data_IF_316527733937
#
_entry.id   IF_316527733937
#
_cell.length_a   1.000
_cell.length_b   1.000
_cell.length_c   1.000
_cell.angle_alpha   90.00
_cell.angle_beta   90.00
_cell.angle_gamma   90.00
#
_symmetry.space_group_name_H-M   'P 1'
#
loop_
_entity.id
_entity.type
_entity.pdbx_description
1 polymer ?
#
# COMPACT_ATOMS: atom_id res chain seq x y z
N UNK A 1 -3.58 -27.43 -0.10
CA UNK A 1 -2.69 -26.70 -0.44
C UNK A 1 -2.71 -25.60 0.14
N UNK A 2 -1.29 -25.30 0.70
CA UNK A 2 -1.41 -23.51 1.40
C UNK A 2 -1.06 -22.91 0.40
N UNK A 3 -1.99 -21.24 0.21
CA UNK A 3 -1.77 -20.47 -0.87
C UNK A 3 -0.60 -19.89 -0.81
N UNK A 4 -0.27 -19.86 0.43
CA UNK A 4 1.26 -19.16 0.39
C UNK A 4 2.70 -19.60 0.86
N UNK A 5 3.35 -20.16 -0.12
CA UNK A 5 4.53 -20.84 0.27
C UNK A 5 5.84 -19.82 1.47
N UNK A 6 6.11 -20.16 2.55
CA UNK A 6 7.21 -19.47 2.51
C UNK A 6 8.35 -19.85 2.71
N UNK A 7 9.26 -18.50 2.16
CA UNK A 7 10.66 -18.51 2.00
C UNK A 7 11.51 -17.59 2.60
N UNK A 8 12.76 -18.08 2.67
CA UNK A 8 13.98 -17.76 3.71
C UNK A 8 14.27 -16.49 2.98
N UNK A 9 14.90 -15.62 3.95
CA UNK A 9 15.46 -13.95 4.01
C UNK A 9 16.16 -13.79 2.79
N UNK A 10 17.15 -15.13 2.56
CA UNK A 10 18.35 -15.16 1.18
C UNK A 10 17.56 -15.35 0.53
N UNK A 11 16.66 -16.02 -0.18
CA UNK A 11 15.20 -16.24 -1.03
C UNK A 11 14.87 -15.01 -1.62
N UNK A 12 14.39 -14.23 -0.32
CA UNK A 12 13.95 -12.90 -0.38
C UNK A 12 14.89 -11.56 -0.95
N UNK A 13 16.03 -11.71 -0.94
CA UNK A 13 16.88 -10.87 -1.17
C UNK A 13 17.83 -11.56 -2.29
N UNK A 14 17.42 -12.36 -2.42
CA UNK A 14 17.95 -12.76 -4.16
C UNK A 14 16.72 -12.47 -5.22
N UNK A 15 15.19 -12.63 -4.83
CA UNK A 15 14.04 -12.06 -5.79
C UNK A 15 14.31 -10.24 -5.79
N UNK A 16 14.66 -9.57 -4.26
CA UNK A 16 14.17 -8.59 -4.27
C UNK A 16 15.77 -7.43 -5.61
N UNK A 17 15.19 -7.29 -6.21
CA UNK A 17 15.95 -6.75 -7.14
C UNK A 17 15.52 -4.97 -7.13
N UNK A 18 15.01 -4.34 -6.10
CA UNK A 18 14.42 -2.85 -6.07
C UNK A 18 15.21 -2.57 -4.97
N UNK A 19 16.36 -1.38 -4.61
CA UNK A 19 16.82 -0.39 -4.24
C UNK A 19 15.12 -0.13 -2.64
N UNK A 20 15.49 -0.47 -1.59
CA UNK A 20 14.91 -0.41 0.06
C UNK A 20 15.63 0.76 0.54
N UNK A 21 14.57 1.49 1.15
CA UNK A 21 16.03 2.78 1.90
C UNK A 21 16.23 1.29 3.06
N UNK A 22 17.52 1.97 4.26
CA UNK A 22 17.60 1.39 5.06
C UNK A 22 17.11 0.87 5.90
N UNK A 23 16.09 1.79 6.03
CA UNK A 23 14.71 1.66 7.54
C UNK A 23 13.56 1.44 6.71
N UNK A 24 13.67 0.78 5.80
CA UNK A 24 12.39 0.55 4.57
C UNK A 24 11.28 -0.49 5.83
N UNK A 25 11.42 -1.46 6.39
CA UNK A 25 11.35 -2.29 7.43
C UNK A 25 10.93 -1.38 8.81
N UNK A 26 11.78 -0.86 9.22
CA UNK A 26 12.07 -0.45 10.53
C UNK A 26 11.04 1.15 11.01
N UNK A 27 10.46 1.33 9.85
CA UNK A 27 9.33 2.67 10.30
C UNK A 27 8.91 2.75 11.56
N UNK A 28 8.60 1.71 12.12
CA UNK A 28 7.88 1.34 13.34
C UNK A 28 8.75 0.93 14.33
N UNK A 29 10.12 1.25 14.87
CA UNK A 29 10.30 1.11 16.04
C UNK A 29 10.04 2.00 17.09
N UNK A 30 9.78 2.05 18.08
CA UNK A 30 9.20 3.06 19.22
C UNK A 30 11.41 3.57 19.24
N UNK A 31 10.84 4.80 19.19
CA UNK A 31 12.26 5.85 19.53
C UNK A 31 12.78 6.27 18.41
N UNK A 32 12.68 5.85 17.65
CA UNK A 32 13.29 6.35 16.40
C UNK A 32 12.53 7.79 15.74
N UNK A 33 13.16 8.85 16.08
CA UNK A 33 12.92 9.70 15.25
C UNK A 33 12.77 9.42 13.05
N UNK A 34 11.56 8.50 12.53
CA UNK A 34 11.78 8.19 11.58
C UNK A 34 10.87 9.27 10.55
N UNK A 35 11.46 10.00 9.73
CA UNK A 35 10.88 10.72 8.83
C UNK A 35 9.79 9.83 8.36
N UNK A 36 8.42 10.45 7.98
CA UNK A 36 7.06 10.11 7.52
C UNK A 36 6.84 10.40 6.34
N UNK A 37 8.02 9.81 5.12
CA UNK A 37 8.18 10.20 3.76
C UNK A 37 8.06 9.10 2.78
N UNK A 38 7.64 8.99 1.58
CA UNK A 38 7.16 7.85 0.89
C UNK A 38 8.44 7.15 0.46
N UNK A 39 9.70 7.87 0.68
CA UNK A 39 11.19 6.73 0.00
C UNK A 39 10.87 5.82 1.14
N UNK A 40 10.46 5.84 2.71
CA UNK A 40 10.58 4.97 3.44
C UNK A 40 9.61 4.24 3.28
N UNK A 41 8.60 3.85 2.49
CA UNK A 41 7.65 2.84 2.25
C UNK A 41 7.76 2.63 1.13
N UNK A 42 8.65 3.12 0.07
CA UNK A 42 8.19 2.58 -1.27
C UNK A 42 9.68 2.21 -2.10
N UNK A 43 9.99 1.74 -2.68
CA UNK A 43 11.60 1.44 -3.28
C UNK A 43 12.41 2.90 -4.09
N UNK A 44 13.22 2.95 -3.85
CA UNK A 44 13.76 3.77 -5.36
C UNK A 44 13.97 3.26 -6.17
N UNK A 45 13.63 4.43 -7.43
CA UNK A 45 14.00 3.75 -8.87
C UNK A 45 12.86 3.35 -9.77
N UNK A 46 11.39 3.55 -9.30
CA UNK A 46 10.23 3.66 -10.05
C UNK A 46 10.41 4.84 -10.53
N UNK A 47 9.87 4.92 -11.94
CA UNK A 47 9.62 5.96 -13.17
C UNK A 47 8.45 6.41 -12.14
N UNK A 48 7.45 6.39 -11.71
CA UNK A 48 6.52 7.02 -10.71
C UNK A 48 5.80 6.46 -9.72
N UNK A 49 5.03 6.78 -8.89
CA UNK A 49 4.52 7.03 -7.27
C UNK A 49 2.94 7.67 -7.45
N UNK A 50 2.50 6.61 -6.55
CA UNK A 50 0.82 6.63 -6.17
C UNK A 50 0.73 6.76 -4.83
N UNK A 51 -0.25 6.98 -4.19
CA UNK A 51 -1.31 5.82 -3.09
C UNK A 51 -2.84 5.99 -3.88
N UNK A 52 -3.10 4.65 -3.44
CA UNK A 52 -4.61 4.40 -4.01
C UNK A 52 -5.48 4.61 -2.49
N UNK A 53 -6.71 5.14 -2.44
CA UNK A 53 -7.46 5.25 -1.29
C UNK A 53 -8.21 4.11 -1.12
N UNK A 54 -8.18 3.22 -0.43
CA UNK A 54 -9.19 1.91 -0.11
C UNK A 54 -10.02 2.41 0.66
N UNK A 55 -11.72 1.84 0.54
CA UNK A 55 -12.74 2.02 1.41
C UNK A 55 -12.36 2.25 2.97
N UNK A 56 -12.91 3.31 3.87
CA UNK A 56 -12.92 4.27 4.78
C UNK A 56 -13.80 4.51 5.28
N UNK A 57 -14.11 4.65 6.88
CA UNK A 57 -14.85 5.16 7.43
C UNK A 57 -14.42 5.96 8.30
N UNK A 58 -15.51 7.52 8.45
CA UNK A 58 -15.51 8.56 9.31
C UNK A 58 -16.53 8.91 10.45
N UNK A 59 -16.64 8.71 11.20
CA UNK A 59 -18.06 9.13 12.13
C UNK A 59 -17.80 10.76 12.18
N UNK A 60 -19.42 11.19 11.64
CA UNK A 60 -19.68 12.18 12.01
C UNK A 60 -21.10 11.96 12.99
N UNK A 61 -21.30 13.16 14.14
CA UNK A 61 -22.62 13.57 14.36
C UNK A 61 -23.49 11.88 14.70
N UNK A 62 -22.24 10.97 15.21
CA UNK A 62 -23.30 10.03 15.55
C UNK A 62 -23.59 8.50 14.85
N UNK A 63 -23.08 8.99 13.33
CA UNK A 63 -23.08 8.32 12.17
C UNK A 63 -21.67 7.65 11.89
N UNK A 64 -22.07 6.71 11.15
CA UNK A 64 -20.46 6.17 10.24
C UNK A 64 -20.81 6.92 8.79
N UNK A 65 -20.01 7.01 7.94
CA UNK A 65 -19.68 7.16 6.57
C UNK A 65 -18.96 6.51 5.95
N UNK A 66 -18.84 5.44 4.69
CA UNK A 66 -18.22 5.16 3.98
C UNK A 66 -17.61 5.98 2.87
N UNK A 67 -16.41 5.86 2.67
CA UNK A 67 -15.85 7.03 1.48
C UNK A 67 -14.79 5.70 0.55
N UNK A 68 -15.05 6.24 -1.05
CA UNK A 68 -14.11 5.44 -1.71
C UNK A 68 -12.67 6.21 -1.88
N UNK A 69 -13.12 7.47 -2.43
CA UNK A 69 -11.81 8.26 -2.55
C UNK A 69 -11.73 9.62 -2.06
N UNK A 70 -10.64 9.97 -2.13
CA UNK A 70 -9.92 11.45 -1.52
C UNK A 70 -10.87 12.94 -1.90
N UNK A 71 -11.39 12.83 -2.73
CA UNK A 71 -12.32 14.22 -3.24
C UNK A 71 -14.06 13.95 -2.57
N UNK A 72 -14.45 12.62 -2.62
CA UNK A 72 -15.31 12.53 -2.11
C UNK A 72 -15.54 12.59 -0.33
N UNK A 73 -14.83 12.59 0.39
CA UNK A 73 -14.92 12.93 1.59
C UNK A 73 -14.67 14.46 1.90
N UNK A 74 -13.60 15.43 0.97
CA UNK A 74 -13.91 16.59 1.11
C UNK A 74 -15.26 17.39 0.50
N UNK A 75 -16.20 16.68 0.10
CA UNK A 75 -17.54 17.01 -0.47
C UNK A 75 -17.91 16.87 0.40
N UNK A 76 -18.85 15.76 0.84
CA UNK A 76 -19.07 15.26 2.20
C UNK A 76 -19.06 16.41 3.33
N UNK A 77 -17.88 16.58 3.91
CA UNK A 77 -17.77 16.90 5.06
C UNK A 77 -17.80 18.78 4.03
N UNK A 78 -18.41 18.81 3.50
CA UNK A 78 -18.58 20.54 2.50
C UNK A 78 -16.80 21.26 2.68
N UNK A 79 -15.64 20.89 2.43
CA UNK A 79 -14.63 21.68 2.61
C UNK A 79 -13.97 21.30 1.55
N UNK A 80 -12.99 22.64 0.91
CA UNK A 80 -13.04 23.27 -0.69
C UNK A 80 -11.87 22.01 -1.04
N UNK A 81 -11.32 21.04 -1.38
CA UNK A 81 -10.49 20.01 -1.96
C UNK A 81 -9.73 21.06 -2.42
N UNK A 82 -8.25 20.94 -1.80
CA UNK A 82 -7.03 21.01 -1.88
C UNK A 82 -6.46 21.41 -3.12
N UNK A 83 -5.58 22.09 -3.85
CA UNK A 83 -5.32 22.19 -5.03
C UNK A 83 -3.36 22.81 -5.01
N UNK A 84 -2.46 21.94 -5.07
CA UNK A 84 -2.12 20.41 -5.15
C UNK A 84 -3.08 19.58 -4.23
N UNK A 85 -4.10 18.44 -4.05
CA UNK A 85 -4.20 17.93 -3.08
C UNK A 85 -3.00 16.71 -3.23
N UNK A 86 -2.56 16.86 -1.84
CA UNK A 86 -1.14 15.74 -1.24
C UNK A 86 -1.37 15.36 -0.10
N UNK A 87 -0.43 14.04 0.08
CA UNK A 87 -0.92 13.15 0.96
C UNK A 87 -0.86 13.51 2.45
N UNK A 88 0.47 14.76 2.88
CA UNK A 88 0.14 15.52 4.02
C UNK A 88 -1.01 16.20 4.67
N UNK A 89 -1.81 16.80 3.44
CA UNK A 89 -3.37 17.16 3.29
C UNK A 89 -4.17 16.49 3.72
N UNK A 90 -4.41 14.95 2.89
CA UNK A 90 -5.64 14.13 3.37
C UNK A 90 -5.37 14.00 4.92
N UNK A 91 -3.96 13.13 5.37
CA UNK A 91 -3.79 12.93 6.68
C UNK A 91 -4.06 13.84 7.98
N UNK A 92 -3.65 15.07 7.58
CA UNK A 92 -3.80 15.99 8.20
C UNK A 92 -5.81 16.80 8.77
N UNK A 93 -6.41 16.38 7.38
CA UNK A 93 -7.69 16.59 7.20
C UNK A 93 -8.85 16.04 7.77
N UNK A 94 -8.49 14.39 7.87
CA UNK A 94 -9.08 13.04 7.83
C UNK A 94 -8.46 12.25 9.43
N UNK A 95 -9.76 12.11 10.05
CA UNK A 95 -9.49 11.03 10.82
C UNK A 95 -10.28 9.47 10.80
N UNK A 96 -9.54 8.71 10.68
CA UNK A 96 -10.44 7.18 9.89
C UNK A 96 -11.10 6.72 11.26
N UNK A 97 -11.70 6.02 11.33
CA UNK A 97 -12.66 5.18 12.14
C UNK A 97 -12.42 3.61 11.69
N UNK A 98 -12.49 3.24 10.57
CA UNK A 98 -12.27 2.50 10.32
C UNK A 98 -11.60 1.98 8.71
N UNK A 99 -10.54 1.37 8.59
CA UNK A 99 -10.34 1.09 6.84
C UNK A 99 -10.48 -0.34 6.48
N UNK A 100 -11.61 -0.10 5.97
CA UNK A 100 -11.44 -2.11 4.55
C UNK A 100 -10.33 -2.09 3.89
N UNK A 101 -9.40 -3.62 4.40
CA UNK A 101 -8.65 -3.45 2.98
C UNK A 101 -8.67 -4.03 1.84
N UNK A 102 -10.38 -4.24 1.46
CA UNK A 102 -10.35 -4.73 -0.13
C UNK A 102 -10.08 -4.04 -1.11
N UNK A 103 -8.91 -5.07 -1.81
CA UNK A 103 -8.04 -4.02 -2.94
C UNK A 103 -9.07 -3.80 -4.05
N UNK A 104 -8.97 -2.74 -4.65
CA UNK A 104 -10.12 -2.48 -5.58
C UNK A 104 -10.02 -2.97 -6.61
N UNK A 105 -11.61 -3.59 -7.03
CA UNK A 105 -11.40 -4.14 -8.52
C UNK A 105 -10.71 -3.78 -9.52
N UNK A 106 -10.77 -2.61 -9.69
CA UNK A 106 -9.73 -2.03 -11.01
C UNK A 106 -8.39 -2.19 -10.95
N UNK A 107 -8.15 -1.92 -9.67
CA UNK A 107 -6.42 -1.83 -9.24
C UNK A 107 -6.20 -3.68 -9.08
N UNK A 108 -7.14 -4.86 -8.75
CA UNK A 108 -6.97 -5.79 -9.25
C UNK A 108 -6.46 -6.08 -10.88
N UNK A 109 -7.36 -5.82 -11.00
CA UNK A 109 -7.68 -6.45 -12.86
C UNK A 109 -6.05 -5.86 -13.51
N UNK A 110 -5.71 -4.20 -13.33
CA UNK A 110 -4.98 -3.56 -13.78
C UNK A 110 -3.54 -4.29 -13.34
N UNK A 111 -2.99 -4.72 -11.95
CA UNK A 111 -1.78 -5.28 -11.45
C UNK A 111 -2.05 -6.82 -11.55
N UNK A 112 -2.95 -7.70 -11.77
CA UNK A 112 -3.02 -9.10 -12.09
C UNK A 112 -2.01 -9.24 -13.99
N UNK A 113 -2.22 -7.83 -14.76
CA UNK A 113 -2.01 -8.39 -15.88
C UNK A 113 -0.76 -7.50 -16.19
N UNK A 114 0.18 -6.48 -15.52
CA UNK A 114 0.92 -5.34 -15.61
C UNK A 114 2.20 -6.15 -15.01
N UNK A 115 2.38 -7.20 -15.09
CA UNK A 115 4.06 -8.22 -14.66
C UNK A 115 3.71 -9.51 -15.82
N UNK A 116 5.61 -9.89 -16.27
CA UNK A 116 5.61 -11.04 -16.79
C UNK A 116 5.38 -12.43 -16.34
N UNK A 117 5.94 -11.85 -14.92
CA UNK A 117 5.70 -13.16 -13.62
C UNK A 117 4.45 -13.73 -13.16
N UNK A 118 4.09 -14.51 -13.27
CA UNK A 118 3.15 -15.55 -12.71
C UNK A 118 2.90 -15.44 -10.91
N UNK A 119 4.50 -15.24 -10.19
CA UNK A 119 4.99 -14.99 -8.97
C UNK A 119 4.55 -14.05 -8.38
N UNK A 120 4.01 -14.03 -7.03
CA UNK A 120 4.18 -12.98 -6.30
C UNK A 120 5.32 -13.02 -5.07
N UNK A 121 6.06 -11.69 -4.97
CA UNK A 121 6.70 -12.00 -3.66
C UNK A 121 6.07 -10.83 -2.67
N UNK A 122 6.38 -11.59 -1.42
CA UNK A 122 5.16 -10.98 -0.14
C UNK A 122 6.37 -10.76 1.27
N UNK A 123 5.81 -9.93 1.53
CA UNK A 123 7.00 -9.37 3.02
C UNK A 123 5.83 -9.06 3.71
N UNK A 124 6.20 -9.42 4.97
CA UNK A 124 5.29 -8.75 6.18
C UNK A 124 6.35 -8.79 7.48
N UNK A 125 6.33 -7.56 8.31
CA UNK A 125 6.78 -7.24 9.22
C UNK A 125 5.53 -6.87 10.45
N UNK A 126 5.63 -7.76 11.36
CA UNK A 126 5.13 -7.75 12.35
C UNK A 126 5.52 -6.87 13.50
N UNK A 127 4.82 -6.20 14.33
CA UNK A 127 5.42 -5.10 15.65
C UNK A 127 5.46 -5.79 16.86
N UNK A 128 5.17 -6.73 16.78
CA UNK A 128 5.08 -7.98 18.26
C UNK A 128 5.92 -7.83 18.91
N UNK A 129 7.28 -7.67 18.00
CA UNK A 129 9.00 -8.01 18.96
C UNK A 129 9.78 -7.01 18.53
N UNK A 130 10.75 -6.91 19.47
CA UNK A 130 11.97 -6.11 19.23
C UNK A 130 13.47 -7.15 19.35
N UNK A 131 14.19 -7.53 18.14
CA UNK A 131 13.74 -6.76 16.75
C UNK A 131 12.54 -7.24 15.99
N UNK A 132 12.22 -6.13 15.32
CA UNK A 132 10.37 -6.37 14.18
C UNK A 132 11.19 -7.71 13.40
N UNK A 133 9.93 -8.89 13.66
CA UNK A 133 9.49 -10.01 12.78
C UNK A 133 9.55 -9.70 11.88
N UNK A 134 10.26 -9.93 10.49
CA UNK A 134 9.92 -10.56 8.87
C UNK A 134 9.20 -11.57 8.57
N UNK A 135 8.19 -11.71 8.03
CA UNK A 135 8.00 -13.18 7.22
C UNK A 135 8.01 -12.99 5.93
N UNK A 136 8.49 -14.06 4.99
CA UNK A 136 8.56 -13.67 3.70
C UNK A 136 7.86 -15.03 3.22
N UNK A 137 7.12 -14.76 1.86
CA UNK A 137 6.09 -15.56 1.26
C UNK A 137 6.24 -15.82 -0.30
N UNK A 138 5.97 -16.77 -0.78
CA UNK A 138 5.72 -16.27 -2.63
C UNK A 138 3.88 -16.46 -2.40
N UNK A 139 3.60 -16.40 -3.65
CA UNK A 139 2.26 -16.98 -4.18
C UNK A 139 1.88 -17.03 -5.47
N UNK A 140 1.01 -17.26 -6.41
CA UNK A 140 0.67 -16.91 -7.31
C UNK A 140 -0.11 -15.84 -7.31
N UNK A 141 0.43 -14.90 -8.55
CA UNK A 141 -0.57 -13.82 -8.67
C UNK A 141 -1.82 -14.10 -8.97
N UNK A 142 -2.07 -14.60 -9.84
CA UNK A 142 -4.13 -15.11 -10.15
C UNK A 142 -4.54 -15.27 -9.00
N UNK A 143 -3.89 -16.03 -7.90
CA UNK A 143 -4.62 -16.67 -6.65
C UNK A 143 -4.90 -15.43 -5.44
N UNK A 144 -3.73 -14.66 -5.75
CA UNK A 144 -3.35 -13.29 -4.78
C UNK A 144 -4.84 -12.47 -4.96
N UNK A 145 -5.00 -12.18 -6.06
CA UNK A 145 -6.01 -11.45 -6.53
C UNK A 145 -7.45 -11.70 -6.80
N UNK A 146 -7.74 -12.96 -6.72
CA UNK A 146 -8.80 -13.92 -6.82
C UNK A 146 -9.41 -13.36 -5.03
N UNK A 147 -8.88 -12.81 -4.18
CA UNK A 147 -8.94 -13.28 -2.75
C UNK A 147 -9.61 -12.05 -3.02
N UNK A 148 -11.22 -11.90 -1.84
CA UNK A 148 -11.97 -10.90 -1.41
C UNK A 148 -10.95 -10.14 -0.48
N UNK A 149 -10.46 -10.31 0.79
CA UNK A 149 -9.51 -9.89 1.53
C UNK A 149 -8.08 -10.24 1.28
N UNK A 150 -7.54 -9.93 0.39
CA UNK A 150 -5.92 -10.88 0.59
C UNK A 150 -5.13 -10.42 2.09
N UNK A 151 -5.42 -9.36 2.49
CA UNK A 151 -4.76 -8.96 3.87
C UNK A 151 -5.13 -9.69 4.78
N UNK A 152 -6.33 -10.01 5.14
CA UNK A 152 -6.63 -11.08 6.09
C UNK A 152 -6.50 -12.56 5.73
N UNK A 153 -6.25 -12.70 4.55
CA UNK A 153 -5.89 -14.65 4.33
C UNK A 153 -4.11 -14.39 4.65
N UNK A 154 -3.60 -13.76 4.59
CA UNK A 154 -2.18 -13.41 4.49
C UNK A 154 -2.57 -14.46 6.29
N UNK A 155 -0.77 -15.13 6.18
CA UNK A 155 -0.10 -15.38 7.44
C UNK A 155 0.19 -14.10 8.76
N UNK A 156 -0.26 -14.25 9.76
CA UNK A 156 0.34 -13.35 10.46
C UNK A 156 -0.84 -11.82 10.27
N UNK A 157 -2.34 -11.60 10.72
CA UNK A 157 -2.52 -10.60 10.09
C UNK A 157 -2.86 -9.76 10.56
N UNK A 158 -1.81 -9.11 11.51
CA UNK A 158 -1.28 -7.94 11.79
C UNK A 158 0.20 -7.61 11.41
N UNK A 159 0.46 -5.93 10.79
CA UNK A 159 1.82 -5.32 10.63
C UNK A 159 1.71 -4.94 9.21
N UNK A 160 2.69 -3.97 9.23
CA UNK A 160 2.89 -3.52 7.05
C UNK A 160 3.45 -5.20 6.21
N UNK A 161 2.82 -4.78 5.43
CA UNK A 161 3.23 -5.65 4.13
C UNK A 161 3.48 -4.95 3.27
N UNK A 162 4.50 -5.81 2.05
CA UNK A 162 4.63 -5.27 0.76
C UNK A 162 4.95 -6.47 -0.16
N UNK A 163 3.98 -6.22 -1.41
CA UNK A 163 4.12 -6.75 -2.44
C UNK A 163 4.29 -6.46 -3.84
N UNK A 164 5.43 -7.64 -4.57
CA UNK A 164 5.74 -7.00 -5.73
C UNK A 164 6.03 -8.29 -6.50
N UNK A 165 5.87 -8.63 -7.87
CA UNK A 165 5.93 -9.87 -9.07
C UNK A 165 7.22 -9.52 -8.85
N UNK A 166 7.98 -11.10 -8.89
CA UNK A 166 9.34 -11.58 -9.40
C UNK A 166 9.91 -10.59 -10.53
N UNK A 167 10.57 -10.26 -10.28
CA UNK A 167 11.59 -8.90 -11.46
C UNK A 167 11.00 -7.75 -11.12
N UNK A 168 9.85 -7.58 -9.86
CA UNK A 168 9.64 -6.09 -9.85
C UNK A 168 9.28 -4.88 -10.87
N UNK A 169 8.13 -5.23 -11.22
CA UNK A 169 7.74 -4.66 -12.18
C UNK A 169 6.95 -3.40 -11.67
N UNK A 170 6.49 -3.68 -10.77
CA UNK A 170 5.66 -2.92 -9.69
C UNK A 170 5.75 -3.25 -8.00
N UNK A 171 5.44 -2.40 -7.48
CA UNK A 171 5.43 -2.50 -5.72
C UNK A 171 4.39 -2.01 -5.23
N UNK A 172 3.87 -2.68 -4.45
CA UNK A 172 3.02 -2.24 -3.71
C UNK A 172 3.04 -2.60 -1.81
N UNK A 173 2.79 -1.19 -1.25
CA UNK A 173 2.81 -1.46 0.07
C UNK A 173 2.04 -1.02 0.77
N UNK A 174 1.09 -1.20 1.97
CA UNK A 174 0.46 -1.24 3.03
C UNK A 174 0.55 -1.32 4.07
N UNK A 175 0.29 0.27 4.92
CA UNK A 175 1.11 0.27 6.22
C UNK A 175 -0.14 -0.16 7.36
N UNK A 176 -0.15 -0.30 8.54
CA UNK A 176 -1.30 -0.85 9.43
C UNK A 176 -1.73 0.57 9.84
N UNK A 177 -3.32 0.57 9.77
CA UNK A 177 -3.93 1.60 10.19
C UNK A 177 -4.11 2.40 9.72
N UNK A 178 -3.63 2.65 7.83
CA UNK A 178 -3.95 3.37 6.92
C UNK A 178 -4.79 2.83 5.62
N UNK A 179 -5.55 3.88 5.18
CA UNK A 179 -6.70 3.48 4.65
C UNK A 179 -6.24 3.85 3.16
N UNK A 180 -4.63 3.07 3.09
CA UNK A 180 -3.87 3.56 1.94
C UNK A 180 -2.99 2.59 1.18
N UNK A 181 -3.14 2.25 0.12
CA UNK A 181 -2.45 1.44 -0.82
C UNK A 181 -1.37 2.31 -1.85
N UNK A 182 0.74 2.04 -0.89
CA UNK A 182 1.35 2.96 -1.91
C UNK A 182 1.84 1.72 -2.99
N UNK A 183 2.24 2.60 -4.49
CA UNK A 183 2.11 2.04 -5.35
C UNK A 183 3.71 2.73 -6.03
N UNK A 184 4.26 2.10 -6.64
CA UNK A 184 5.25 2.22 -7.48
C UNK A 184 5.43 1.30 -8.74
N UNK A 185 5.91 2.18 -9.98
CA UNK A 185 6.37 1.50 -10.87
C UNK A 185 6.20 2.10 -12.53
N UNK A 186 6.00 1.57 -13.59
CA UNK A 186 6.30 2.19 -14.69
C UNK A 186 5.38 3.40 -14.65
N UNK A 187 5.72 4.47 -15.52
CA UNK A 187 4.54 5.77 -16.06
C UNK A 187 3.32 5.18 -16.38
N UNK A 188 3.40 4.25 -17.68
CA UNK A 188 2.52 3.58 -18.10
C UNK A 188 1.35 2.98 -17.13
N UNK A 189 1.40 2.27 -16.61
CA UNK A 189 1.09 1.58 -15.19
C UNK A 189 0.38 2.44 -14.18
N UNK A 190 1.20 3.64 -14.03
CA UNK A 190 0.48 4.31 -12.66
C UNK A 190 -0.33 5.34 -13.31
N UNK A 191 -0.13 5.90 -14.77
CA UNK A 191 -1.48 6.35 -15.73
C UNK A 191 -2.48 6.05 -16.14
N UNK A 192 -2.48 4.55 -16.10
CA UNK A 192 -3.44 3.42 -15.98
C UNK A 192 -4.46 2.81 -14.65
N UNK A 193 -3.76 3.65 -13.46
CA UNK A 193 -4.23 3.18 -12.60
C UNK A 193 -5.39 4.64 -12.18
N UNK A 194 -4.65 5.88 -12.50
CA UNK A 194 -5.35 7.28 -12.39
C UNK A 194 -6.44 7.26 -13.48
N UNK A 195 -6.27 6.78 -14.08
CA UNK A 195 -7.60 6.42 -15.19
C UNK A 195 -8.62 5.63 -14.91
N UNK A 196 -8.48 4.42 -14.20
CA UNK A 196 -9.39 3.87 -13.85
C UNK A 196 -10.08 4.19 -12.40
N UNK A 197 -8.94 4.97 -11.31
CA UNK A 197 -9.22 5.22 -10.27
C UNK A 197 -9.22 6.59 -10.01
N UNK A 198 -9.87 7.53 -10.29
CA UNK A 198 -9.35 9.00 -10.72
C UNK A 198 -9.60 9.52 -9.52
N UNK A 199 -10.49 9.56 -8.59
CA UNK A 199 -10.97 9.83 -7.05
C UNK A 199 -10.32 9.13 -6.00
N UNK A 200 -10.08 8.06 -6.42
CA UNK A 200 -9.12 7.33 -5.75
C UNK A 200 -7.54 7.17 -5.49
N UNK A 201 -7.00 7.55 -7.12
CA UNK A 201 -5.44 7.53 -7.01
C UNK A 201 -4.87 8.85 -6.79
N UNK A 202 -3.84 8.99 -6.05
CA UNK A 202 -3.03 10.34 -5.69
C UNK A 202 -1.42 10.16 -6.19
N UNK A 203 -1.37 11.30 -7.09
CA UNK A 203 0.68 10.94 -7.49
C UNK A 203 0.69 11.25 -6.29
N UNK A 204 2.35 10.79 -6.12
CA UNK A 204 3.09 10.64 -4.96
C UNK A 204 4.37 11.29 -5.44
N UNK A 205 5.36 11.86 -5.17
CA UNK A 205 6.78 12.00 -4.46
C UNK A 205 7.44 11.34 -3.62
N UNK A 206 8.79 10.80 -3.90
CA UNK A 206 9.30 9.97 -2.83
C UNK A 206 9.86 11.15 -1.72
N UNK A 207 9.83 12.14 -1.45
CA UNK A 207 10.09 13.43 -0.63
C UNK A 207 8.67 13.48 -0.17
N UNK A 208 7.43 13.43 -0.31
CA UNK A 208 5.76 13.51 0.21
C UNK A 208 6.20 13.34 1.31
N UNK A 209 5.60 14.20 2.90
CA UNK A 209 5.03 13.32 4.12
C UNK A 209 3.66 12.74 4.05
N UNK A 210 3.62 12.20 5.26
CA UNK A 210 2.36 11.23 6.02
C UNK A 210 1.99 12.49 6.67
N UNK A 211 2.29 13.42 7.37
CA UNK A 211 2.03 14.21 7.94
C UNK A 211 2.67 15.50 7.76
#
# INVERSE_FOLDING_TARGET
>A
MSLFSSITVEEFNRERTVQLADDHFELQRPGRNHEWIVRNVLPIGYERYCAVSLPWEAASDGESHLFFGFREAYHFFKRPVPDPLTLSRWHGDFKFVEANREIPPALKGILSRSAESADLVLVRCCRSSDPMDCYYWTTERALFFELTDPFWEMPHRFGHFDIFPRGAAWYMAHRDDEPLLYLAGTARLLDSIHTALPDQALPLRLDDRFF
#
